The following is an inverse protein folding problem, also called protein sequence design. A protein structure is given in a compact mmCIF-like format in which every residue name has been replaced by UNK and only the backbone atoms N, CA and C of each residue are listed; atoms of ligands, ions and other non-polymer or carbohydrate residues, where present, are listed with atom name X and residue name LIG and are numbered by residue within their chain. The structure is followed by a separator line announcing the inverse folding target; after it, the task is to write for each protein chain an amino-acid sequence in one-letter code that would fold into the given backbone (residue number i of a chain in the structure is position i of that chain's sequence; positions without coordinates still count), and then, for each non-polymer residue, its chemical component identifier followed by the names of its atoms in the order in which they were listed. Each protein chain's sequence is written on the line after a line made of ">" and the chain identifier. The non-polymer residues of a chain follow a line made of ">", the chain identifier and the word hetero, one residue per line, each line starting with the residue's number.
data_IF_510500722281
#
_entry.id   IF_510500722281
#
_cell.length_a   1.000
_cell.length_b   1.000
_cell.length_c   1.000
_cell.angle_alpha   90.00
_cell.angle_beta   90.00
_cell.angle_gamma   90.00
#
_symmetry.space_group_name_H-M   'P 1'
#
loop_
_entity.id
_entity.type
_entity.pdbx_description
1 polymer ?
#
# COMPACT_ATOMS: atom_id res chain seq x y z
N UNK A 1 9.48 17.88 -8.21
CA UNK A 1 9.81 16.13 -8.76
C UNK A 1 9.98 15.62 -6.99
N UNK A 2 10.99 15.89 -6.07
CA UNK A 2 11.47 15.17 -4.67
C UNK A 2 10.35 14.68 -4.12
N UNK A 3 8.65 15.57 -3.82
CA UNK A 3 7.95 15.19 -2.75
C UNK A 3 7.11 14.30 -3.14
N UNK A 4 7.12 14.17 -4.47
CA UNK A 4 5.78 13.22 -5.07
C UNK A 4 7.06 11.74 -5.02
N UNK A 5 7.83 11.59 -4.87
CA UNK A 5 9.03 10.06 -4.57
C UNK A 5 8.93 10.15 -3.18
N UNK A 6 9.45 11.12 -2.54
CA UNK A 6 9.44 10.90 -0.70
C UNK A 6 7.51 10.69 -0.32
N UNK A 7 6.77 10.63 -0.73
CA UNK A 7 5.75 10.60 -0.41
C UNK A 7 5.54 8.82 -1.18
N UNK A 8 5.80 8.88 -2.14
CA UNK A 8 5.74 7.04 -2.34
C UNK A 8 6.48 6.46 -2.18
N UNK A 9 7.62 6.65 -1.62
CA UNK A 9 8.85 6.09 -0.25
C UNK A 9 8.21 5.73 0.93
N UNK A 10 7.54 6.67 1.31
CA UNK A 10 6.98 6.30 2.73
C UNK A 10 5.51 5.60 2.85
N UNK A 11 4.46 5.77 1.80
CA UNK A 11 3.72 4.89 1.52
C UNK A 11 3.97 3.30 1.20
N UNK A 12 5.12 3.19 0.46
CA UNK A 12 5.49 1.98 0.19
C UNK A 12 6.14 1.09 1.58
N UNK A 13 7.17 1.87 2.17
CA UNK A 13 7.55 1.59 3.59
C UNK A 13 6.16 1.53 4.35
N UNK A 14 5.00 1.98 5.02
CA UNK A 14 4.03 1.72 5.49
C UNK A 14 2.99 0.49 5.01
N UNK A 15 2.91 0.24 3.55
CA UNK A 15 2.68 -1.43 3.69
C UNK A 15 3.29 -2.46 3.96
N UNK A 16 4.59 -2.28 3.81
CA UNK A 16 5.47 -3.62 4.28
C UNK A 16 5.03 -3.90 6.23
N UNK A 17 4.89 -2.40 6.45
CA UNK A 17 4.95 -3.27 8.05
C UNK A 17 3.56 -3.37 8.18
N UNK A 18 2.20 -3.70 7.17
CA UNK A 18 0.99 -3.82 7.67
C UNK A 18 1.08 -5.71 6.85
N UNK A 19 2.38 -5.81 6.04
CA UNK A 19 2.01 -7.62 5.80
C UNK A 19 3.07 -7.90 6.91
N UNK A 20 4.26 -7.08 7.49
CA UNK A 20 5.21 -8.12 8.86
C UNK A 20 4.15 -8.27 10.01
N UNK A 21 2.57 -8.29 9.85
CA UNK A 21 1.78 -8.47 10.87
C UNK A 21 1.59 -9.50 11.40
N UNK A 22 1.80 -10.77 10.30
CA UNK A 22 1.35 -11.88 10.45
C UNK A 22 2.10 -13.21 11.26
N UNK A 23 1.69 -13.40 12.40
CA UNK A 23 2.47 -15.01 13.11
C UNK A 23 3.73 -14.80 13.75
N UNK A 24 3.81 -13.86 15.20
CA UNK A 24 4.58 -13.80 15.84
C UNK A 24 4.57 -14.96 16.48
N UNK A 25 5.31 -16.34 15.87
CA UNK A 25 5.96 -17.47 16.58
C UNK A 25 4.51 -18.33 16.51
N UNK A 26 3.69 -18.15 16.27
CA UNK A 26 2.31 -19.05 16.29
C UNK A 26 2.16 -20.17 15.03
N UNK A 27 2.32 -21.27 14.67
CA UNK A 27 2.35 -21.82 13.79
C UNK A 27 0.81 -22.50 13.22
N UNK A 28 0.25 -22.03 14.26
CA UNK A 28 -1.54 -22.66 13.95
C UNK A 28 -1.97 -20.82 13.08
N UNK A 29 -1.34 -19.78 12.86
CA UNK A 29 -1.61 -18.16 12.45
C UNK A 29 -0.82 -18.20 11.50
N UNK A 30 0.36 -19.00 10.92
CA UNK A 30 1.20 -19.08 9.65
C UNK A 30 0.75 -19.51 8.55
N UNK A 31 -0.36 -18.60 7.93
CA UNK A 31 -0.98 -18.86 6.76
C UNK A 31 -0.27 -18.17 5.51
N UNK A 32 0.43 -17.28 6.02
CA UNK A 32 1.34 -16.51 4.09
C UNK A 32 0.27 -15.62 3.92
N UNK A 33 0.61 -15.61 2.69
CA UNK A 33 -0.33 -14.75 1.01
C UNK A 33 -2.03 -15.44 1.64
N UNK A 34 -1.75 -17.08 1.93
CA UNK A 34 -3.63 -17.77 2.37
C UNK A 34 -3.87 -16.80 3.22
N UNK A 35 -3.61 -16.28 4.14
CA UNK A 35 -4.33 -15.49 5.42
C UNK A 35 -4.95 -14.14 4.87
N UNK A 36 -4.88 -13.91 4.02
CA UNK A 36 -5.61 -12.86 3.51
C UNK A 36 -6.79 -13.05 2.23
N UNK A 37 -6.98 -14.74 2.11
CA UNK A 37 -8.28 -15.25 1.79
C UNK A 37 -9.14 -15.83 2.71
N UNK A 38 -8.33 -16.45 4.04
CA UNK A 38 -9.31 -16.77 4.99
C UNK A 38 -9.83 -15.63 6.10
N UNK A 39 -8.88 -14.48 6.13
CA UNK A 39 -9.04 -13.13 6.40
C UNK A 39 -9.06 -11.63 5.76
N UNK A 40 -10.07 -11.46 4.77
CA UNK A 40 -10.07 -10.50 3.98
C UNK A 40 -10.01 -9.63 4.45
N UNK A 41 -10.54 -9.29 6.10
CA UNK A 41 -9.97 -8.02 6.59
C UNK A 41 -8.80 -7.87 6.89
N UNK A 42 -7.87 -8.24 7.01
CA UNK A 42 -6.83 -8.29 6.77
C UNK A 42 -5.82 -7.65 5.54
N UNK A 43 -6.57 -7.53 4.53
CA UNK A 43 -6.13 -7.48 3.56
C UNK A 43 -6.96 -5.89 2.91
N UNK A 44 -7.36 -5.36 3.81
CA UNK A 44 -8.01 -3.87 3.73
C UNK A 44 -7.36 -2.84 3.90
N UNK A 45 -6.11 -3.00 4.96
CA UNK A 45 -4.81 -1.77 4.60
C UNK A 45 -4.07 -1.83 3.20
N UNK A 46 -4.04 -3.24 2.86
CA UNK A 46 -3.28 -3.37 1.58
C UNK A 46 -4.18 -2.62 0.05
N UNK A 47 -5.18 -3.21 0.35
CA UNK A 47 -6.16 -2.71 -0.77
C UNK A 47 -5.97 -0.77 -0.52
N UNK A 48 -6.60 -0.42 0.74
CA UNK A 48 -6.82 0.90 0.87
C UNK A 48 -4.73 1.82 0.02
N UNK A 49 -3.97 1.13 0.49
CA UNK A 49 -2.55 1.52 0.12
C UNK A 49 -2.57 1.67 -1.37
N UNK A 50 -3.04 0.86 -2.04
CA UNK A 50 -2.38 0.37 -3.25
C UNK A 50 -3.69 2.10 -4.60
N UNK A 51 -5.08 1.73 -3.79
CA UNK A 51 -5.34 2.74 -3.98
C UNK A 51 -5.51 3.85 -4.41
N UNK A 52 -4.87 4.30 -2.87
CA UNK A 52 -3.94 5.80 -2.14
C UNK A 52 -2.78 6.20 -3.60
N UNK A 53 -2.37 4.80 -3.78
CA UNK A 53 -0.94 5.40 -4.49
C UNK A 53 -0.81 5.47 -6.11
N UNK A 54 -2.35 4.60 -6.22
CA UNK A 54 -2.98 4.74 -7.71
C UNK A 54 -3.95 6.16 -8.12
N UNK A 55 -4.52 6.33 -6.67
CA UNK A 55 -4.88 7.75 -6.53
C UNK A 55 -3.81 9.33 -6.47
N UNK A 56 -3.10 9.21 -6.19
CA UNK A 56 -2.05 10.00 -5.70
C UNK A 56 -0.99 10.15 -7.27
N UNK A 57 -1.05 8.77 -8.12
CA UNK A 57 -0.11 9.11 -9.15
C UNK A 57 -1.20 9.77 -10.46
N UNK A 58 -2.46 9.93 -10.25
CA UNK A 58 -3.39 9.57 -11.04
C UNK A 58 -3.53 11.62 -11.18
N UNK A 59 -3.89 11.70 -9.68
CA UNK A 59 -3.07 13.05 -9.51
C UNK A 59 -2.70 14.14 -9.86
N UNK A 60 -1.12 13.41 -9.79
CA UNK A 60 0.15 14.26 -10.15
C UNK A 60 0.27 14.41 -11.65
N UNK A 61 -0.18 12.95 -12.15
CA UNK A 61 -0.23 13.11 -14.00
C UNK A 61 -1.25 14.45 -14.60
N UNK A 62 -2.41 14.74 -13.74
CA UNK A 62 -3.03 15.52 -14.05
C UNK A 62 -2.84 16.93 -13.44
N UNK A 63 -1.98 17.14 -12.42
CA UNK A 63 -1.46 18.56 -12.20
C UNK A 63 -0.19 18.88 -13.35
N UNK A 64 0.49 17.57 -13.74
CA UNK A 64 1.68 18.24 -14.65
C UNK A 64 1.04 18.26 -15.93
N UNK A 65 -0.28 17.65 -16.54
CA UNK A 65 -0.15 18.26 -17.64
C UNK A 65 -1.31 19.71 -17.92
N UNK A 66 -2.13 19.90 -16.75
CA UNK A 66 -3.27 21.14 -16.48
C UNK A 66 -1.59 22.31 -16.68
N UNK A 67 -0.22 22.09 -16.32
CA UNK A 67 0.49 22.90 -16.30
C UNK A 67 1.25 23.40 -17.45
N UNK A 68 1.08 22.49 -18.47
CA UNK A 68 1.57 22.48 -19.83
C UNK A 68 1.00 23.22 -20.63
N UNK A 69 -0.39 23.48 -20.38
CA UNK A 69 -0.97 24.24 -21.29
C UNK A 69 -1.15 25.46 -20.45
#
# INVERSE_FOLDING_TARGET
>A
MHRSLSILAVSLILTTATFAHEGHGDPAHQHGATHYVVNPSHAVPAVLTVAGVIGLGLLIRRSVRGWRK
#
